data_IF_751067435338
#
_entry.id   IF_751067435338
#
_cell.length_a   1.000
_cell.length_b   1.000
_cell.length_c   1.000
_cell.angle_alpha   90.00
_cell.angle_beta   90.00
_cell.angle_gamma   90.00
#
_symmetry.space_group_name_H-M   'P 1'
#
loop_
_entity.id
_entity.type
_entity.pdbx_description
1 polymer ?
#
# COMPACT_ATOMS: atom_id res chain seq x y z
N UNK A 1 -7.20 12.85 13.92
CA UNK A 1 -6.57 11.54 14.69
C UNK A 1 -7.44 10.30 14.71
N UNK A 2 -7.54 9.80 14.85
CA UNK A 2 -8.41 8.09 14.49
C UNK A 2 -9.30 7.82 16.19
N UNK A 3 -8.53 8.52 16.99
CA UNK A 3 -9.11 8.40 18.53
C UNK A 3 -8.92 9.85 19.32
N UNK A 4 -9.68 10.30 20.17
CA UNK A 4 -9.12 11.46 21.18
C UNK A 4 -8.22 11.13 22.22
N UNK A 5 -7.34 12.04 21.95
CA UNK A 5 -6.42 12.26 22.81
C UNK A 5 -6.99 12.15 24.54
N UNK A 6 -6.19 11.13 25.38
CA UNK A 6 -7.11 11.19 26.55
C UNK A 6 -6.35 11.91 27.82
N UNK A 7 -5.46 13.12 27.63
CA UNK A 7 -4.59 14.27 28.09
C UNK A 7 -5.62 15.36 28.09
N UNK A 8 -5.77 16.39 28.55
CA UNK A 8 -6.39 17.43 28.25
C UNK A 8 -5.11 18.51 27.49
N UNK A 9 -5.23 18.61 26.01
CA UNK A 9 -4.16 19.55 25.57
C UNK A 9 -4.36 20.60 25.81
N UNK A 10 -3.48 21.48 26.19
CA UNK A 10 -3.51 23.06 26.25
C UNK A 10 -2.80 23.97 25.15
N UNK A 11 -2.91 25.18 25.53
CA UNK A 11 -1.93 25.87 24.72
C UNK A 11 -0.62 25.84 24.76
N UNK A 12 0.64 25.81 24.12
CA UNK A 12 1.77 25.90 24.67
C UNK A 12 2.16 24.01 24.32
N UNK A 13 1.22 23.09 24.01
CA UNK A 13 1.52 22.32 24.13
C UNK A 13 2.29 21.81 22.93
N UNK A 14 3.46 21.12 22.50
CA UNK A 14 4.34 20.59 21.56
C UNK A 14 4.24 19.35 21.01
N UNK A 15 3.91 19.07 19.72
CA UNK A 15 3.65 18.30 18.83
C UNK A 15 4.65 17.78 18.05
N UNK A 16 5.29 16.37 17.76
CA UNK A 16 5.90 16.48 16.50
C UNK A 16 4.63 15.20 15.62
N UNK A 17 4.76 15.55 14.21
CA UNK A 17 4.15 14.60 13.48
C UNK A 17 4.98 14.14 12.19
N UNK A 18 5.25 13.27 11.74
CA UNK A 18 5.76 12.07 10.98
C UNK A 18 4.61 12.39 9.81
N UNK A 19 4.86 12.23 8.27
CA UNK A 19 4.53 12.14 7.47
C UNK A 19 4.03 10.70 7.55
N UNK A 20 2.66 10.44 7.13
CA UNK A 20 2.20 9.48 7.01
C UNK A 20 2.22 8.24 5.90
N UNK A 21 2.22 7.13 5.44
CA UNK A 21 2.71 6.47 4.29
C UNK A 21 1.59 5.71 4.25
N UNK A 22 0.74 5.86 2.47
CA UNK A 22 -0.17 5.25 2.35
C UNK A 22 -0.43 3.80 1.78
N UNK A 23 1.18 3.17 2.00
CA UNK A 23 1.28 2.11 2.06
C UNK A 23 1.32 1.44 0.71
N UNK A 24 1.69 2.04 0.00
CA UNK A 24 1.54 1.98 -1.57
C UNK A 24 3.25 1.55 -1.77
N UNK A 25 3.66 0.75 -2.87
CA UNK A 25 5.26 0.84 -3.46
C UNK A 25 5.56 2.74 -3.82
N UNK A 26 4.06 2.64 -5.10
CA UNK A 26 4.74 4.27 -5.19
C UNK A 26 4.88 5.36 -4.52
N UNK A 27 4.72 5.22 -3.40
CA UNK A 27 4.27 5.94 -2.18
C UNK A 27 6.11 6.08 -1.57
N UNK A 28 6.14 4.65 -1.43
CA UNK A 28 7.76 4.03 -0.32
C UNK A 28 8.95 4.91 -1.77
N UNK A 29 8.24 3.99 -2.99
CA UNK A 29 9.23 5.18 -3.71
C UNK A 29 9.43 6.67 -3.61
N UNK A 30 8.55 7.48 -4.38
CA UNK A 30 8.43 9.08 -4.62
C UNK A 30 8.66 9.75 -3.14
N UNK A 31 7.78 9.26 -2.22
CA UNK A 31 7.65 10.20 -0.99
C UNK A 31 9.18 10.15 -0.23
N UNK A 32 9.60 8.79 0.11
CA UNK A 32 10.26 8.45 1.12
C UNK A 32 11.81 7.43 0.36
N UNK A 33 11.81 7.72 -1.07
CA UNK A 33 13.30 7.08 -1.35
C UNK A 33 13.74 5.61 -1.18
N UNK A 34 12.76 5.09 -0.90
CA UNK A 34 12.89 3.69 0.10
C UNK A 34 11.77 2.41 -0.12
N UNK A 35 11.79 2.49 -1.56
CA UNK A 35 11.50 1.22 -2.57
C UNK A 35 12.01 0.08 -2.24
N UNK A 36 13.42 -0.43 -1.84
CA UNK A 36 14.03 -1.65 -1.62
C UNK A 36 13.44 -2.29 -0.22
N UNK A 37 13.24 -1.18 0.70
CA UNK A 37 12.71 -1.82 2.16
C UNK A 37 11.09 -1.91 2.39
N UNK A 38 10.55 -2.29 0.73
CA UNK A 38 8.66 -2.46 0.91
C UNK A 38 8.55 -3.38 1.01
N UNK A 39 7.89 -3.84 1.96
CA UNK A 39 7.40 -5.34 3.14
C UNK A 39 6.31 -5.51 2.26
N UNK A 40 5.88 -5.33 0.87
CA UNK A 40 4.59 -5.72 0.17
C UNK A 40 4.75 -6.65 -0.78
N UNK A 41 3.85 -6.76 -1.31
CA UNK A 41 3.46 -8.00 -2.45
C UNK A 41 3.22 -7.72 -3.79
N UNK A 42 4.15 -6.31 -4.40
CA UNK A 42 3.69 -5.48 -5.20
C UNK A 42 3.38 -6.53 -6.70
N UNK A 43 4.00 -7.21 -6.59
CA UNK A 43 3.99 -8.27 -7.98
C UNK A 43 3.33 -9.67 -8.16
N UNK A 44 2.82 -9.63 -7.08
CA UNK A 44 2.01 -11.09 -7.00
C UNK A 44 0.99 -10.74 -7.56
N UNK A 45 0.82 -12.10 -8.79
CA UNK A 45 -0.18 -11.96 -9.98
C UNK A 45 -1.68 -12.76 -8.94
N UNK A 46 -2.83 -12.07 -9.25
CA UNK A 46 -3.70 -12.77 -9.36
C UNK A 46 -4.08 -13.80 -9.05
N UNK A 47 -5.05 -14.62 -8.75
CA UNK A 47 -5.62 -15.70 -9.70
C UNK A 47 -6.10 -16.25 -10.73
N UNK A 48 -6.05 -15.42 -11.87
CA UNK A 48 -6.93 -14.87 -13.24
C UNK A 48 -5.10 -15.50 -14.10
N UNK A 49 -4.41 -15.00 -13.56
CA UNK A 49 -3.03 -14.56 -14.17
C UNK A 49 -2.07 -16.21 -13.78
N UNK A 50 -2.39 -16.79 -12.70
CA UNK A 50 -2.36 -18.09 -12.49
C UNK A 50 -2.66 -18.99 -12.73
N UNK A 51 -4.02 -18.65 -13.29
CA UNK A 51 -5.08 -19.72 -14.03
C UNK A 51 -4.91 -19.75 -15.69
N UNK A 52 -4.04 -18.94 -16.11
CA UNK A 52 -3.94 -18.60 -17.38
C UNK A 52 -2.67 -19.87 -17.77
N UNK A 53 -3.21 -20.94 -19.09
CA UNK A 53 -2.71 -21.92 -19.39
C UNK A 53 -2.93 -21.29 -21.12
N UNK A 54 -2.56 -22.11 -21.89
CA UNK A 54 -2.43 -22.02 -23.51
C UNK A 54 -3.88 -22.71 -23.86
N UNK A 55 -4.73 -23.10 -22.75
CA UNK A 55 -5.86 -23.88 -22.97
C UNK A 55 -7.32 -23.01 -22.48
N UNK A 56 -6.39 -22.20 -21.59
CA UNK A 56 -7.89 -21.36 -20.94
C UNK A 56 -7.52 -19.99 -21.36
N UNK A 57 -6.65 -19.50 -21.94
CA UNK A 57 -6.51 -18.30 -22.60
C UNK A 57 -7.50 -18.48 -24.11
N UNK A 58 -7.15 -19.56 -24.60
CA UNK A 58 -8.10 -19.61 -25.54
C UNK A 58 -9.78 -19.74 -25.79
N UNK A 59 -10.39 -19.94 -24.88
CA UNK A 59 -11.43 -20.32 -24.55
C UNK A 59 -11.68 -18.87 -23.76
N UNK A 60 -11.01 -17.91 -23.17
CA UNK A 60 -11.51 -16.28 -22.97
C UNK A 60 -11.58 -15.47 -24.34
N UNK A 61 -10.88 -15.93 -25.30
CA UNK A 61 -11.40 -15.35 -26.41
C UNK A 61 -11.85 -15.04 -27.27
N UNK A 62 -13.24 -16.60 -27.19
CA UNK A 62 -14.40 -17.12 -27.75
C UNK A 62 -15.61 -16.53 -26.82
N UNK A 63 -15.47 -15.87 -25.28
CA UNK A 63 -16.91 -15.17 -25.06
C UNK A 63 -16.87 -13.71 -25.63
#
# INVERSE_FOLDING_TARGET
MWQKSGNNIVIGNTFNAIAGCDKTIGACSTLFNNAVNFHGEPYVPGMDKMLSTAATSNDLQHS
#
